data_IF_834148964503
#
_entry.id   IF_834148964503
#
_cell.length_a   1.000
_cell.length_b   1.000
_cell.length_c   1.000
_cell.angle_alpha   90.00
_cell.angle_beta   90.00
_cell.angle_gamma   90.00
#
_symmetry.space_group_name_H-M   'P 1'
#
loop_
_entity.id
_entity.type
_entity.pdbx_description
1 polymer ?
#
# COMPACT_ATOMS: atom_id res chain seq x y z
N UNK A 1 27.33 0.86 1.63
CA UNK A 1 26.58 -0.15 2.08
C UNK A 1 25.23 0.28 0.82
N UNK A 2 24.73 -0.21 0.33
CA UNK A 2 23.48 -0.48 -0.41
C UNK A 2 22.52 0.24 0.35
N UNK A 3 22.33 1.50 0.14
CA UNK A 3 20.44 2.12 0.51
C UNK A 3 19.29 1.13 0.54
N UNK A 4 18.39 0.74 0.88
CA UNK A 4 17.34 -0.09 1.15
C UNK A 4 16.10 0.42 1.50
N UNK A 5 15.31 0.67 0.29
CA UNK A 5 13.87 1.16 0.17
C UNK A 5 13.20 0.01 0.91
N UNK A 6 12.22 0.39 1.39
CA UNK A 6 11.18 -0.09 2.46
C UNK A 6 9.71 0.28 1.41
N UNK A 7 8.98 -0.42 1.10
CA UNK A 7 7.81 -0.33 0.15
C UNK A 7 6.82 -1.07 1.23
N UNK A 8 5.55 -0.42 1.68
CA UNK A 8 4.22 -1.27 1.91
C UNK A 8 3.26 -0.88 0.79
N UNK A 9 2.73 -1.90 0.34
CA UNK A 9 1.68 -1.87 -0.59
C UNK A 9 0.09 -1.91 0.35
N UNK A 10 -0.52 -1.01 -0.32
CA UNK A 10 -2.42 -1.00 0.16
C UNK A 10 -3.11 -1.69 -1.03
N UNK A 11 -4.05 -2.23 -0.29
CA UNK A 11 -5.11 -3.23 -1.00
C UNK A 11 -6.30 -3.43 -0.64
N UNK A 12 -7.43 -3.69 -1.58
CA UNK A 12 -8.89 -4.17 -0.74
C UNK A 12 -9.34 -5.01 -1.60
N UNK A 13 -8.59 -5.56 -2.64
CA UNK A 13 -9.36 -6.69 -3.04
C UNK A 13 -8.55 -8.38 -3.48
N UNK A 14 -8.34 -8.46 -4.49
CA UNK A 14 -8.07 -9.44 -5.00
C UNK A 14 -6.56 -9.74 -4.91
N UNK A 15 -5.46 -8.49 -5.07
CA UNK A 15 -4.33 -8.44 -4.57
C UNK A 15 -3.55 -8.70 -5.72
N UNK A 16 -3.85 -8.66 -7.07
CA UNK A 16 -3.48 -9.24 -7.86
C UNK A 16 -1.85 -8.39 -8.23
N UNK A 17 -2.31 -7.05 -8.67
CA UNK A 17 -1.23 -5.92 -8.49
C UNK A 17 0.25 -6.01 -7.37
N UNK A 18 -0.45 -6.25 -6.49
CA UNK A 18 -0.04 -6.66 -5.11
C UNK A 18 1.17 -7.77 -5.41
N UNK A 19 0.79 -8.73 -5.53
CA UNK A 19 1.56 -10.00 -5.51
C UNK A 19 2.50 -10.25 -6.64
N UNK A 20 1.84 -9.60 -7.85
CA UNK A 20 3.01 -8.90 -9.05
C UNK A 20 4.23 -7.94 -8.83
N UNK A 21 3.97 -6.96 -7.59
CA UNK A 21 4.72 -5.78 -7.55
C UNK A 21 5.86 -6.45 -6.34
N UNK A 22 5.42 -7.48 -5.36
CA UNK A 22 6.20 -8.19 -4.47
C UNK A 22 7.38 -9.42 -5.17
N UNK A 23 6.46 -10.04 -6.38
CA UNK A 23 7.27 -11.17 -7.16
C UNK A 23 8.20 -10.13 -8.21
N UNK A 24 8.50 -9.38 -8.52
CA UNK A 24 9.24 -8.37 -9.43
C UNK A 24 10.40 -8.34 -8.59
N UNK A 25 10.50 -7.45 -7.34
CA UNK A 25 10.58 -7.07 -6.55
C UNK A 25 11.29 -7.51 -5.61
N UNK A 26 11.46 -8.85 -5.53
CA UNK A 26 11.79 -9.85 -4.97
C UNK A 26 13.43 -9.77 -5.60
N UNK A 27 13.56 -9.82 -6.52
CA UNK A 27 14.76 -9.65 -7.25
C UNK A 27 15.82 -8.68 -7.60
N UNK A 28 15.46 -7.59 -6.68
CA UNK A 28 16.15 -6.01 -6.95
C UNK A 28 16.64 -6.40 -5.21
N UNK A 29 17.63 -6.05 -5.32
CA UNK A 29 18.37 -6.16 -3.86
C UNK A 29 18.30 -4.57 -2.72
N UNK A 30 18.04 -3.47 -3.69
CA UNK A 30 18.14 -2.56 -2.93
C UNK A 30 16.18 -2.01 -2.72
N UNK A 31 15.25 -3.05 -2.59
CA UNK A 31 13.63 -2.73 -2.75
C UNK A 31 13.52 -3.40 -1.80
N UNK A 32 12.52 -3.60 -0.68
CA UNK A 32 12.10 -4.27 0.01
C UNK A 32 10.47 -4.13 0.50
N UNK A 33 9.66 -4.93 0.18
CA UNK A 33 8.33 -5.18 0.32
C UNK A 33 8.12 -5.41 1.77
N UNK A 34 7.61 -4.61 2.57
CA UNK A 34 8.41 -4.98 4.05
C UNK A 34 6.86 -5.08 4.78
N UNK A 35 5.74 -4.48 4.06
CA UNK A 35 4.31 -5.02 4.63
C UNK A 35 3.17 -4.81 3.25
N UNK A 36 1.68 -5.47 3.91
CA UNK A 36 1.07 -5.41 2.85
C UNK A 36 -0.07 -4.64 3.91
N UNK A 37 -0.71 -3.72 3.49
CA UNK A 37 -1.44 -3.07 4.88
C UNK A 37 -3.54 -3.32 3.46
N UNK A 38 -4.45 -3.92 4.34
CA UNK A 38 -5.47 -3.69 3.46
C UNK A 38 -6.93 -3.77 5.07
N UNK A 39 -7.88 -2.63 4.32
CA UNK A 39 -8.99 -2.51 4.91
C UNK A 39 -10.16 -3.42 4.80
N UNK A 40 -10.12 -4.55 4.17
CA UNK A 40 -11.19 -5.72 4.19
C UNK A 40 -10.26 -6.81 4.72
N UNK A 41 -11.26 -7.27 5.82
CA UNK A 41 -10.80 -8.69 6.30
C UNK A 41 -10.79 -9.73 5.50
N UNK A 42 -11.94 -9.96 4.41
CA UNK A 42 -12.30 -10.90 3.72
C UNK A 42 -11.43 -10.73 1.91
N UNK A 43 -10.41 -9.87 2.06
CA UNK A 43 -10.15 -9.67 0.95
C UNK A 43 -8.69 -10.38 -0.09
N UNK A 44 -9.19 -11.19 -0.48
CA UNK A 44 -7.77 -12.24 -0.99
C UNK A 44 -6.35 -12.28 -0.75
N UNK A 45 -6.36 -10.66 -1.20
CA UNK A 45 -4.65 -10.07 -0.13
C UNK A 45 -4.06 -10.56 0.68
N UNK A 46 -5.22 -11.04 2.05
CA UNK A 46 -4.23 -11.45 2.60
C UNK A 46 -3.88 -12.55 2.20
N UNK A 47 -4.44 -13.78 1.75
CA UNK A 47 -3.58 -15.15 1.75
C UNK A 47 -2.97 -14.93 0.86
N UNK A 48 -3.08 -13.92 0.13
CA UNK A 48 -1.63 -14.13 -1.09
C UNK A 48 -0.18 -13.22 0.15
N UNK A 49 -0.63 -12.23 1.04
CA UNK A 49 0.71 -11.93 2.12
C UNK A 49 0.90 -12.96 2.49
N UNK A 50 0.22 -13.78 3.12
CA UNK A 50 0.56 -14.94 3.72
C UNK A 50 1.28 -16.00 3.03
N UNK A 51 0.70 -16.39 1.69
CA UNK A 51 1.58 -17.21 1.08
C UNK A 51 2.95 -17.03 0.37
N UNK A 52 3.34 -15.62 0.26
CA UNK A 52 4.10 -14.91 -0.17
C UNK A 52 5.19 -14.57 0.95
N UNK A 53 4.62 -14.67 2.65
CA UNK A 53 5.28 -14.59 3.56
C UNK A 53 5.96 -13.33 4.24
N UNK A 54 4.97 -12.21 3.26
CA UNK A 54 5.00 -10.84 4.02
C UNK A 54 3.85 -10.41 5.04
N UNK A 55 4.61 -9.62 5.93
CA UNK A 55 4.00 -9.07 6.75
C UNK A 55 2.50 -8.24 6.35
N UNK A 56 1.00 -8.43 7.15
CA UNK A 56 0.12 -8.08 7.19
C UNK A 56 -0.59 -7.01 7.81
N UNK A 57 -1.17 -6.08 7.87
CA UNK A 57 -1.72 -5.34 8.77
C UNK A 57 -3.54 -5.44 8.15
N UNK A 58 -4.85 -5.60 9.04
CA UNK A 58 -5.86 -5.43 8.87
C UNK A 58 -6.06 -4.24 9.57
N UNK A 59 -7.08 -3.12 9.14
CA UNK A 59 -7.38 -2.07 9.67
C UNK A 59 -8.88 -1.61 9.39
N UNK A 60 -9.46 -0.90 10.38
CA UNK A 60 -11.19 -0.71 10.30
C UNK A 60 -10.64 1.11 9.89
N UNK A 61 -11.32 2.00 9.07
CA UNK A 61 -12.02 2.82 8.75
C UNK A 61 -11.50 4.18 9.77
N UNK A 62 -11.89 3.50 11.08
CA UNK A 62 -11.49 4.45 11.95
C UNK A 62 -9.77 4.39 12.54
N UNK A 63 -9.25 3.01 12.53
CA UNK A 63 -8.24 3.19 12.39
C UNK A 63 -7.37 3.94 11.28
N UNK A 64 -8.00 3.81 10.04
CA UNK A 64 -7.42 4.64 9.67
C UNK A 64 -7.57 5.93 9.08
N UNK A 65 -8.77 6.75 10.11
CA UNK A 65 -8.43 8.12 10.20
C UNK A 65 -7.97 8.95 10.63
N UNK A 66 -7.90 7.73 12.42
CA UNK A 66 -7.63 8.37 13.23
C UNK A 66 -5.79 8.90 13.60
N UNK A 67 -5.24 8.37 12.73
CA UNK A 67 -3.67 8.35 12.98
C UNK A 67 -2.96 7.34 13.80
N UNK A 68 -3.25 6.37 14.28
CA UNK A 68 -2.80 6.02 15.26
C UNK A 68 -1.79 4.60 15.11
N UNK A 69 -3.00 4.01 14.77
CA UNK A 69 -2.46 2.08 14.16
C UNK A 69 -1.42 1.79 12.82
N UNK A 70 -2.10 2.55 11.93
CA UNK A 70 -1.88 2.41 10.68
C UNK A 70 -0.78 3.02 10.87
N UNK A 71 -0.46 4.42 11.20
CA UNK A 71 1.09 5.35 10.98
C UNK A 71 2.13 4.61 12.14
N UNK A 72 2.01 3.46 13.22
CA UNK A 72 2.90 3.51 13.94
C UNK A 72 3.08 2.00 13.47
N UNK A 73 2.33 1.10 12.61
CA UNK A 73 3.10 -0.23 11.96
C UNK A 73 3.75 0.64 10.63
N UNK A 74 3.75 1.42 9.96
CA UNK A 74 4.21 1.83 8.46
C UNK A 74 5.86 2.40 9.48
N UNK A 75 5.78 2.54 10.38
CA UNK A 75 6.90 3.48 11.26
C UNK A 75 7.99 2.21 11.84
N UNK A 76 7.37 1.46 12.44
CA UNK A 76 7.77 0.25 12.86
C UNK A 76 8.61 -0.72 11.67
N UNK A 77 7.80 -1.16 10.80
CA UNK A 77 8.08 -1.38 9.15
C UNK A 77 9.15 -0.98 8.43
N UNK A 78 9.72 0.62 9.00
CA UNK A 78 10.65 1.57 8.48
C UNK A 78 9.86 1.70 6.94
N UNK A 79 9.00 2.03 6.72
CA UNK A 79 8.23 2.38 5.52
C UNK A 79 8.86 3.59 4.86
N UNK A 80 9.25 4.04 3.46
CA UNK A 80 9.82 4.98 2.82
C UNK A 80 8.79 5.05 1.51
N UNK A 81 8.05 4.39 1.26
CA UNK A 81 7.22 4.73 -0.18
C UNK A 81 6.30 4.04 0.35
N UNK A 82 4.67 4.43 -0.25
CA UNK A 82 3.20 3.73 -0.32
C UNK A 82 3.40 3.36 -1.66
N UNK A 83 2.54 2.09 -1.95
CA UNK A 83 2.07 1.87 -3.26
C UNK A 83 0.60 1.42 -3.46
N UNK A 84 -0.08 2.14 -3.65
CA UNK A 84 -1.44 1.56 -3.92
C UNK A 84 -1.57 1.12 -5.24
N UNK A 85 -2.19 -0.46 -4.79
CA UNK A 85 -2.32 -1.55 -5.83
C UNK A 85 -3.96 -1.97 -5.51
N UNK A 86 -4.90 -1.26 -6.35
CA UNK A 86 -5.83 -1.25 -5.88
C UNK A 86 -6.81 -1.42 -4.65
N UNK A 87 -6.45 -0.09 -3.88
CA UNK A 87 -7.00 0.55 -2.72
C UNK A 87 -7.88 1.30 -2.82
N UNK A 88 -9.14 0.63 -2.01
CA UNK A 88 -10.35 1.78 -2.54
C UNK A 88 -10.67 2.50 -1.14
N UNK A 89 -10.10 3.33 -0.16
CA UNK A 89 -10.53 3.96 0.68
C UNK A 89 -9.33 5.51 0.02
N UNK A 90 -10.11 6.59 0.50
CA UNK A 90 -9.75 8.06 -0.21
C UNK A 90 -8.06 8.01 0.88
N UNK A 91 -7.24 8.42 1.05
CA UNK A 91 -6.37 8.32 1.63
C UNK A 91 -6.09 10.22 3.01
N UNK A 92 -6.08 9.51 3.93
CA UNK A 92 -6.09 10.72 4.62
C UNK A 92 -4.95 11.44 4.83
N UNK A 93 -5.23 12.84 4.83
CA UNK A 93 -4.56 13.75 5.24
C UNK A 93 -2.86 13.79 5.88
N UNK A 94 -3.17 13.33 6.93
CA UNK A 94 -2.08 12.53 7.78
C UNK A 94 -1.37 11.98 6.90
N UNK A 95 -1.45 10.81 5.79
CA UNK A 95 -0.65 10.11 5.23
C UNK A 95 0.06 10.81 3.98
N UNK A 96 -0.86 11.83 3.69
CA UNK A 96 0.21 12.46 2.45
C UNK A 96 1.34 13.77 3.19
N UNK A 97 0.73 14.37 3.74
CA UNK A 97 1.85 15.34 5.08
C UNK A 97 2.72 14.35 5.45
N UNK A 98 3.15 13.29 5.71
CA UNK A 98 4.03 12.03 6.20
C UNK A 98 4.71 11.22 5.07
N UNK A 99 4.05 11.66 3.99
CA UNK A 99 4.96 10.70 2.79
C UNK A 99 4.89 11.61 1.74
N UNK A 100 5.25 13.03 1.35
CA UNK A 100 5.26 13.73 0.61
C UNK A 100 6.08 13.21 -0.48
N UNK A 101 5.66 13.41 -1.72
CA UNK A 101 5.72 12.50 -3.19
C UNK A 101 6.05 11.20 -2.51
N UNK A 102 5.89 10.34 -1.89
CA UNK A 102 6.08 8.97 -1.92
C UNK A 102 4.61 7.88 -1.69
N UNK A 103 4.06 8.27 -1.99
CA UNK A 103 2.75 7.77 -2.45
C UNK A 103 2.40 8.06 -3.87
N UNK A 104 2.44 6.66 -4.60
CA UNK A 104 2.05 6.23 -6.16
C UNK A 104 0.90 5.00 -5.83
N UNK A 105 -0.45 5.73 -6.89
CA UNK A 105 -1.18 4.79 -7.46
C UNK A 105 -1.66 4.55 -8.27
N UNK A 106 -1.60 2.97 -9.21
CA UNK A 106 -2.12 2.66 -10.20
C UNK A 106 -3.74 2.29 -10.33
N UNK A 107 -4.23 3.45 -11.51
CA UNK A 107 -4.82 3.17 -11.93
C UNK A 107 -5.54 2.89 -13.34
N UNK A 108 -6.71 1.97 -13.63
CA UNK A 108 -7.19 1.24 -14.71
C UNK A 108 -7.80 2.32 -15.53
N UNK A 109 -7.22 3.37 -15.44
CA UNK A 109 -7.36 4.15 -17.13
C UNK A 109 -7.09 5.56 -17.33
N UNK A 110 -6.86 6.01 -18.40
CA UNK A 110 -6.37 6.80 -18.83
C UNK A 110 -6.65 8.48 -17.93
N UNK A 111 -6.11 8.77 -16.99
CA UNK A 111 -6.33 10.31 -16.08
C UNK A 111 -5.67 10.94 -17.42
N UNK A 112 -6.55 12.37 -17.31
CA UNK A 112 -7.28 12.83 -16.15
C UNK A 112 -9.14 12.69 -16.95
N UNK A 113 -8.73 11.61 -18.05
CA UNK A 113 -10.20 11.85 -18.78
C UNK A 113 -11.37 10.29 -18.08
N UNK A 114 -10.97 9.43 -17.04
CA UNK A 114 -11.31 8.45 -16.67
C UNK A 114 -11.18 8.38 -14.75
N UNK A 115 -10.88 9.61 -14.31
CA UNK A 115 -11.00 9.83 -12.62
C UNK A 115 -12.39 10.03 -12.63
N UNK A 116 -12.70 9.53 -11.35
CA UNK A 116 -14.27 9.46 -10.78
C UNK A 116 -14.14 11.37 -10.76
N UNK A 117 -15.88 11.59 -10.63
CA UNK A 117 -15.50 13.45 -10.58
C UNK A 117 -15.00 13.62 -8.81
N UNK A 118 -14.14 14.56 -9.77
CA UNK A 118 -13.23 15.44 -8.79
C UNK A 118 -12.03 14.43 -8.33
N UNK A 119 -12.10 13.14 -8.96
CA UNK A 119 -10.78 12.59 -8.32
C UNK A 119 -9.86 12.86 -9.57
N UNK A 120 -8.70 12.74 -9.68
CA UNK A 120 -7.58 12.50 -10.52
C UNK A 120 -6.73 10.84 -10.45
N UNK A 121 -7.48 10.22 -9.75
CA UNK A 121 -6.48 8.38 -9.95
C UNK A 121 -7.46 8.01 -8.22
#
# INVERSE_FOLDING_TARGET
>A
MIRKFNLALFASGSGTNAENIVNYFAKIMNINISCILCNKPDAYVVERAKKLKIDYLLFNKQDFQKNAKVESYLLEKNVNFIVLAGFLSLIPEWMIEKYPHRIINIHPALLPKYGGKGMYG
#
